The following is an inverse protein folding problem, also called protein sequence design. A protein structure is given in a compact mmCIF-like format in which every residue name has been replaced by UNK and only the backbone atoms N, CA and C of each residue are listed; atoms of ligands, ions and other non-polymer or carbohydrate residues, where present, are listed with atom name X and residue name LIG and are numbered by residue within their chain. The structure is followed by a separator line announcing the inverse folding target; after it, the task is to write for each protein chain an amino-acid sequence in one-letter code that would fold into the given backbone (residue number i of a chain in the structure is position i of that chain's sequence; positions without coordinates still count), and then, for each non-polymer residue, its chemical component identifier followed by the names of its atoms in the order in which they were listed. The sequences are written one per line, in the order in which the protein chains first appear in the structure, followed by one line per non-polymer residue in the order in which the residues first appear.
data_IF_567004844216
#
_entry.id   IF_567004844216
#
_cell.length_a   1.000
_cell.length_b   1.000
_cell.length_c   1.000
_cell.angle_alpha   90.00
_cell.angle_beta   90.00
_cell.angle_gamma   90.00
#
_symmetry.space_group_name_H-M   'P 1'
#
loop_
_entity.id
_entity.type
_entity.pdbx_description
1 polymer ?
#
# COMPACT_ATOMS: atom_id res chain seq x y z
N UNK A 1 -9.89 6.26 -9.19
CA UNK A 1 -10.67 4.82 -9.58
C UNK A 1 -12.15 5.83 -10.12
N UNK A 2 -13.11 4.57 -10.56
CA UNK A 2 -14.22 4.64 -11.20
C UNK A 2 -15.05 3.73 -10.86
N UNK A 3 -16.43 3.91 -10.94
CA UNK A 3 -17.40 3.17 -9.67
C UNK A 3 -17.82 2.51 -9.97
N UNK A 4 -17.43 1.82 -10.97
CA UNK A 4 -17.51 0.27 -11.39
C UNK A 4 -16.10 -0.67 -10.66
N UNK A 5 -15.09 -0.07 -11.04
CA UNK A 5 -13.85 -0.81 -10.54
C UNK A 5 -13.75 -0.48 -9.30
N UNK A 6 -14.63 0.53 -8.25
CA UNK A 6 -14.59 0.74 -6.76
C UNK A 6 -15.74 -0.65 -6.22
N UNK A 7 -16.88 -0.35 -7.34
CA UNK A 7 -18.01 -1.90 -7.05
C UNK A 7 -17.34 -3.15 -6.81
N UNK A 8 -16.53 -3.47 -8.01
CA UNK A 8 -15.84 -4.71 -8.50
C UNK A 8 -14.88 -5.15 -6.75
N UNK A 9 -14.19 -3.66 -6.50
CA UNK A 9 -13.51 -4.21 -5.08
C UNK A 9 -14.07 -4.34 -4.07
N UNK A 10 -14.92 -3.69 -3.74
CA UNK A 10 -15.80 -4.06 -2.71
C UNK A 10 -16.50 -5.53 -2.28
N UNK A 11 -17.21 -5.76 -3.56
CA UNK A 11 -18.05 -7.11 -4.14
C UNK A 11 -16.80 -8.33 -3.24
N UNK A 12 -15.57 -8.31 -4.20
CA UNK A 12 -14.40 -8.87 -3.77
C UNK A 12 -14.43 -9.09 -2.09
N UNK A 13 -14.09 -7.69 -1.40
CA UNK A 13 -14.06 -7.23 -0.03
C UNK A 13 -14.79 -8.20 0.60
N UNK A 14 -16.61 -7.73 0.53
CA UNK A 14 -17.66 -9.29 0.89
C UNK A 14 -17.46 -10.13 0.76
N UNK A 15 -16.78 -10.60 -0.44
CA UNK A 15 -16.58 -11.85 -0.41
C UNK A 15 -17.65 -12.81 -1.44
N UNK A 16 -18.18 -11.73 -2.62
CA UNK A 16 -18.90 -12.16 -3.33
C UNK A 16 -18.47 -12.37 -4.75
N UNK A 17 -19.02 -13.89 -5.44
CA UNK A 17 -18.29 -13.85 -6.33
C UNK A 17 -18.10 -13.34 -7.44
N UNK A 18 -16.90 -12.80 -7.62
CA UNK A 18 -16.63 -11.75 -9.26
C UNK A 18 -16.22 -12.44 -10.31
N UNK A 19 -16.77 -12.69 -11.23
CA UNK A 19 -16.35 -13.01 -12.54
C UNK A 19 -16.16 -12.66 -13.70
N UNK A 20 -15.22 -11.85 -14.25
CA UNK A 20 -13.74 -12.63 -14.44
C UNK A 20 -13.31 -12.35 -13.01
N UNK A 21 -12.09 -13.12 -12.15
CA UNK A 21 -11.64 -12.73 -11.24
C UNK A 21 -10.73 -11.55 -11.46
N UNK A 22 -10.75 -10.57 -10.78
CA UNK A 22 -10.68 -8.97 -10.62
C UNK A 22 -8.82 -9.00 -10.50
N UNK A 23 -8.43 -8.11 -11.67
CA UNK A 23 -6.86 -7.71 -11.48
C UNK A 23 -6.68 -6.37 -11.27
N UNK A 24 -5.68 -6.20 -10.12
CA UNK A 24 -5.54 -4.96 -9.63
C UNK A 24 -3.89 -5.17 -9.39
N UNK A 25 -3.44 -3.69 -9.30
CA UNK A 25 -1.74 -3.63 -9.04
C UNK A 25 -1.73 -2.57 -8.29
N UNK A 26 -0.87 -2.23 -6.89
CA UNK A 26 -0.21 -1.03 -6.59
C UNK A 26 0.28 -0.24 -7.52
N UNK A 27 -0.04 0.64 -7.77
CA UNK A 27 0.50 2.03 -8.86
C UNK A 27 1.48 2.87 -7.87
N UNK A 28 2.61 2.91 -8.26
CA UNK A 28 3.11 3.34 -6.71
C UNK A 28 5.13 4.23 -7.85
N UNK A 29 5.41 4.63 -7.94
CA UNK A 29 6.33 5.60 -8.06
C UNK A 29 7.92 5.02 -8.37
N UNK A 30 7.98 4.14 -7.76
CA UNK A 30 9.04 3.04 -8.64
C UNK A 30 8.91 2.58 -9.82
N UNK A 31 7.91 2.12 -9.85
CA UNK A 31 6.85 1.78 -11.72
C UNK A 31 6.72 2.68 -12.89
N UNK A 32 5.79 3.75 -12.08
CA UNK A 32 4.85 4.48 -13.25
C UNK A 32 5.60 5.39 -13.74
N UNK A 33 6.60 6.43 -13.11
CA UNK A 33 7.35 7.33 -14.08
C UNK A 33 8.01 6.76 -14.94
N UNK A 34 8.75 5.81 -14.91
CA UNK A 34 10.44 5.17 -15.48
C UNK A 34 9.02 4.72 -16.88
N UNK A 35 8.07 3.65 -16.40
CA UNK A 35 7.34 2.98 -17.65
C UNK A 35 6.55 4.12 -18.26
N UNK A 36 6.36 5.28 -18.12
CA UNK A 36 5.56 6.41 -18.43
C UNK A 36 6.92 7.35 -19.63
N UNK A 37 8.42 7.40 -19.05
CA UNK A 37 9.01 7.77 -19.95
C UNK A 37 10.05 9.39 -19.10
N UNK A 38 9.38 9.04 -17.81
CA UNK A 38 9.96 10.38 -16.64
C UNK A 38 10.92 9.70 -15.75
N UNK A 39 11.57 10.59 -14.54
CA UNK A 39 12.24 10.49 -13.80
C UNK A 39 10.97 10.36 -12.66
N UNK A 40 11.34 9.49 -11.53
CA UNK A 40 10.94 9.85 -9.79
C UNK A 40 10.43 11.02 -9.66
N UNK A 41 11.62 11.90 -9.77
CA UNK A 41 11.85 13.41 -9.38
C UNK A 41 10.69 13.85 -10.00
N UNK A 42 10.65 13.99 -11.29
CA UNK A 42 9.85 14.87 -12.32
C UNK A 42 8.01 14.02 -11.96
N UNK A 43 7.83 13.10 -11.89
CA UNK A 43 7.01 12.63 -11.34
C UNK A 43 6.26 13.07 -9.30
N UNK A 44 7.37 13.30 -8.54
CA UNK A 44 7.02 14.34 -7.50
C UNK A 44 6.96 15.51 -7.67
N UNK A 45 7.61 15.92 -8.92
CA UNK A 45 7.46 17.70 -8.53
C UNK A 45 6.86 18.35 -9.73
N UNK A 46 6.14 17.36 -10.94
CA UNK A 46 5.72 18.37 -11.70
C UNK A 46 3.99 17.58 -11.71
N UNK A 47 3.17 18.09 -11.72
CA UNK A 47 1.84 18.07 -11.25
C UNK A 47 1.12 17.50 -12.86
N UNK A 48 1.75 17.89 -13.75
CA UNK A 48 1.29 17.84 -15.15
C UNK A 48 1.67 16.18 -15.12
N UNK A 49 2.88 15.95 -15.25
CA UNK A 49 3.87 14.79 -15.45
C UNK A 49 2.44 13.57 -14.30
N UNK A 50 3.19 13.89 -13.14
CA UNK A 50 1.73 12.96 -12.21
C UNK A 50 0.40 12.43 -12.77
N UNK A 51 0.05 13.55 -13.31
CA UNK A 51 -1.59 13.74 -14.07
C UNK A 51 -1.47 12.58 -15.51
N UNK A 52 -0.65 12.73 -16.07
CA UNK A 52 -0.67 12.40 -17.29
C UNK A 52 -0.11 11.02 -17.66
N UNK A 53 1.07 10.61 -16.56
CA UNK A 53 1.31 9.15 -16.01
C UNK A 53 0.51 8.25 -15.79
N UNK A 54 -0.55 8.79 -14.64
CA UNK A 54 -1.63 8.01 -13.99
C UNK A 54 -2.69 7.52 -15.34
N UNK A 55 -3.15 8.67 -15.88
CA UNK A 55 -3.94 8.74 -16.72
C UNK A 55 -3.58 7.90 -17.74
N UNK A 56 -2.50 8.01 -18.44
CA UNK A 56 -1.75 7.02 -19.54
C UNK A 56 -1.43 4.98 -18.88
N UNK A 57 -1.31 5.08 -17.60
CA UNK A 57 -1.76 3.84 -17.30
C UNK A 57 -2.65 3.24 -17.19
N UNK A 58 -4.13 3.81 -16.79
CA UNK A 58 -5.52 3.51 -16.56
C UNK A 58 -6.14 3.32 -18.35
N UNK A 59 -5.48 4.12 -19.12
CA UNK A 59 -6.22 4.50 -20.47
C UNK A 59 -5.09 2.77 -21.05
N UNK A 60 -4.01 2.37 -21.15
CA UNK A 60 -3.10 1.30 -21.50
C UNK A 60 -3.79 0.22 -20.90
N UNK A 61 -4.49 -0.16 -20.13
CA UNK A 61 -4.69 -1.33 -18.77
C UNK A 61 -6.31 -0.81 -18.06
N UNK A 62 -7.61 -0.80 -18.92
CA UNK A 62 -8.60 -0.58 -18.72
C UNK A 62 -8.96 -1.43 -18.05
N UNK A 63 -8.85 -3.09 -18.16
CA UNK A 63 -9.26 -3.95 -17.84
C UNK A 63 -8.75 -3.87 -16.31
N UNK A 64 -8.11 -3.57 -15.86
CA UNK A 64 -7.35 -3.33 -14.27
C UNK A 64 -7.89 -2.49 -13.37
N UNK A 65 -7.22 -2.74 -12.07
CA UNK A 65 -8.06 -2.06 -11.06
C UNK A 65 -6.51 -1.50 -10.55
N UNK A 66 -5.97 0.27 -10.35
CA UNK A 66 -4.82 0.86 -10.03
C UNK A 66 -4.95 0.99 -8.82
N UNK A 67 -4.04 0.37 -7.56
CA UNK A 67 -4.28 0.91 -6.51
C UNK A 67 -3.47 1.73 -5.55
N UNK A 68 -3.58 2.88 -5.18
CA UNK A 68 -4.76 3.16 -4.37
C UNK A 68 -5.85 4.12 -5.33
N UNK A 69 -4.96 4.19 -6.70
CA UNK A 69 -5.25 4.98 -7.78
C UNK A 69 -4.10 6.27 -7.95
N UNK A 70 -4.68 7.57 -7.79
CA UNK A 70 -4.11 8.47 -7.98
C UNK A 70 -3.74 9.33 -6.63
N UNK A 71 -2.08 8.52 -6.52
CA UNK A 71 -1.91 8.77 -4.89
C UNK A 71 -0.57 9.41 -5.20
N UNK A 72 -1.41 10.67 -4.38
CA UNK A 72 0.23 11.38 -4.13
C UNK A 72 0.51 11.35 -2.76
N UNK A 73 2.01 11.01 -3.18
CA UNK A 73 2.92 11.01 -2.17
C UNK A 73 3.92 11.69 -2.34
N UNK A 74 5.25 11.34 -1.49
CA UNK A 74 6.54 11.69 -1.49
C UNK A 74 7.69 10.46 -1.07
N UNK A 75 7.20 9.25 -1.34
CA UNK A 75 7.87 7.89 -1.09
C UNK A 75 7.53 8.16 0.47
N UNK A 76 8.64 7.27 0.53
CA UNK A 76 8.91 6.88 2.18
C UNK A 76 9.42 8.64 2.94
N UNK A 77 9.17 9.58 2.29
CA UNK A 77 9.38 10.59 3.43
C UNK A 77 7.82 11.31 3.74
N UNK A 78 7.10 10.98 3.41
CA UNK A 78 5.56 11.84 3.80
C UNK A 78 5.51 11.90 4.63
N UNK A 79 5.26 10.62 5.64
CA UNK A 79 4.60 11.31 7.01
C UNK A 79 5.69 11.42 8.15
N UNK A 80 7.01 10.70 7.72
CA UNK A 80 8.43 11.49 8.73
C UNK A 80 8.44 12.70 8.17
N UNK A 81 8.53 13.53 7.37
CA UNK A 81 8.42 14.82 7.09
C UNK A 81 8.12 15.66 7.97
N UNK A 82 6.45 15.12 8.31
CA UNK A 82 5.75 16.32 9.62
C UNK A 82 6.44 15.91 11.30
N UNK A 83 7.16 14.69 11.25
CA UNK A 83 8.67 14.70 12.43
C UNK A 83 9.68 15.80 12.50
N UNK A 84 9.53 16.23 11.57
CA UNK A 84 10.70 16.92 11.23
C UNK A 84 11.96 16.14 10.39
N UNK A 85 12.03 15.07 9.80
CA UNK A 85 13.00 14.33 9.32
C UNK A 85 12.81 15.17 7.68
N UNK A 86 14.68 15.07 7.45
CA UNK A 86 15.51 15.80 6.46
C UNK A 86 15.12 14.67 5.05
N UNK A 87 14.45 14.59 4.16
CA UNK A 87 14.14 14.01 2.84
C UNK A 87 15.43 13.85 2.20
N UNK A 88 15.96 13.16 1.48
CA UNK A 88 17.11 12.95 0.89
C UNK A 88 16.23 12.53 -0.82
N UNK A 89 16.86 12.72 -1.90
CA UNK A 89 15.96 13.03 -3.08
C UNK A 89 17.20 12.48 -4.46
N UNK A 90 17.19 11.34 -4.89
CA UNK A 90 17.69 11.43 -6.28
C UNK A 90 16.66 11.98 -7.31
N UNK A 91 17.69 11.42 -8.49
CA UNK A 91 16.93 12.13 -9.94
C UNK A 91 15.76 10.88 -9.97
N UNK A 92 15.83 9.61 -10.10
CA UNK A 92 15.05 8.25 -10.42
C UNK A 92 15.75 7.40 -9.65
N UNK A 93 15.81 7.98 -7.96
CA UNK A 93 15.57 7.02 -6.79
C UNK A 93 14.81 7.34 -6.29
N UNK A 94 14.29 5.96 -4.96
CA UNK A 94 13.16 6.29 -4.46
C UNK A 94 13.69 7.00 -3.41
N UNK A 95 13.21 8.59 -2.89
CA UNK A 95 13.39 8.92 -1.52
C UNK A 95 13.58 8.31 -0.20
N UNK A 96 14.34 8.49 0.22
CA UNK A 96 14.22 8.11 1.83
C UNK A 96 14.09 9.17 2.70
N UNK A 97 13.92 9.11 3.95
CA UNK A 97 13.73 10.42 5.47
C UNK A 97 15.13 9.78 5.98
N UNK A 98 16.14 10.72 6.43
CA UNK A 98 16.43 10.46 7.54
C UNK A 98 16.03 10.25 8.57
N UNK A 99 16.69 9.32 9.77
CA UNK A 99 16.14 9.28 11.19
C UNK A 99 16.34 10.59 12.49
N UNK A 100 15.07 10.87 13.07
CA UNK A 100 15.24 12.04 13.74
C UNK A 100 15.59 11.83 15.66
N UNK A 101 15.19 10.42 15.14
CA UNK A 101 15.80 10.09 16.77
C UNK A 101 16.43 9.02 17.02
N UNK A 102 18.25 9.96 17.81
CA UNK A 102 19.19 9.45 17.91
C UNK A 102 19.16 7.91 18.92
N UNK A 103 18.34 8.00 19.65
CA UNK A 103 18.25 6.86 20.45
C UNK A 103 16.60 6.52 21.75
N UNK A 104 16.45 5.87 22.35
CA UNK A 104 15.29 5.49 22.54
C UNK A 104 14.66 7.04 23.47
N UNK A 105 15.56 7.55 23.82
CA UNK A 105 15.14 8.46 25.31
C UNK A 105 14.83 9.84 24.42
N UNK A 106 15.17 9.86 23.45
CA UNK A 106 14.65 11.07 22.70
C UNK A 106 13.03 11.48 22.14
N UNK A 107 12.43 10.01 22.72
CA UNK A 107 11.19 9.49 22.48
C UNK A 107 10.39 10.52 23.37
N UNK A 108 10.77 10.52 24.80
CA UNK A 108 10.39 11.37 25.91
C UNK A 108 10.16 12.92 25.37
N UNK A 109 10.87 13.05 24.67
CA UNK A 109 10.46 14.71 23.84
C UNK A 109 9.72 14.90 22.28
N UNK A 110 9.59 13.81 21.81
CA UNK A 110 8.69 13.90 20.84
C UNK A 110 7.16 14.01 21.17
N UNK A 111 6.73 15.23 20.22
CA UNK A 111 5.82 15.68 20.08
C UNK A 111 4.61 15.22 19.11
N UNK A 112 3.74 15.57 19.51
CA UNK A 112 2.48 14.88 18.30
C UNK A 112 2.74 16.11 17.12
N UNK A 113 3.13 15.62 15.54
CA UNK A 113 2.84 17.01 14.58
C UNK A 113 1.51 17.80 14.29
N UNK A 114 1.25 18.67 14.03
CA UNK A 114 0.43 18.88 13.26
C UNK A 114 0.04 18.73 11.70
N UNK A 115 -0.96 17.24 11.38
CA UNK A 115 -0.64 16.90 9.96
C UNK A 115 -1.42 18.04 9.30
N UNK A 116 -2.22 19.40 9.24
CA UNK A 116 -2.41 20.33 8.86
C UNK A 116 -1.60 21.23 8.24
N UNK A 117 -0.31 21.18 8.81
CA UNK A 117 1.07 22.05 8.63
C UNK A 117 2.10 21.41 8.24
N UNK A 118 2.19 20.45 8.98
CA UNK A 118 3.88 20.08 9.18
C UNK A 118 4.09 18.98 7.83
N UNK A 119 5.49 19.59 7.50
CA UNK A 119 6.16 18.38 6.48
C UNK A 119 5.25 18.26 5.21
N UNK A 120 5.72 17.73 4.17
CA UNK A 120 4.95 17.46 2.91
C UNK A 120 3.28 17.51 3.28
N UNK A 121 2.68 16.94 4.49
CA UNK A 121 1.41 16.70 4.20
C UNK A 121 0.32 17.59 3.40
N UNK A 122 0.47 18.68 3.67
CA UNK A 122 0.11 20.10 2.97
C UNK A 122 -0.08 19.68 1.65
N UNK A 123 1.04 19.48 0.89
CA UNK A 123 0.86 19.40 -0.30
C UNK A 123 0.52 18.40 -0.77
N UNK A 124 0.55 17.18 -0.62
CA UNK A 124 -0.35 16.25 -0.54
C UNK A 124 -1.46 16.53 -1.19
N UNK A 125 -2.07 17.59 -0.07
CA UNK A 125 -3.68 17.53 -0.14
C UNK A 125 -3.81 18.46 -1.26
N UNK A 126 -3.52 19.54 -1.28
CA UNK A 126 -2.68 20.57 -2.01
C UNK A 126 -3.04 19.90 -3.47
N UNK A 127 -1.84 19.55 -3.64
CA UNK A 127 -1.79 18.12 -5.18
C UNK A 127 -3.25 17.49 -5.55
N UNK A 128 -3.66 16.94 -5.24
CA UNK A 128 -5.09 16.47 -5.03
C UNK A 128 -6.02 17.14 -5.60
N UNK A 129 -6.21 18.29 -4.20
CA UNK A 129 -7.46 19.31 -4.59
C UNK A 129 -7.24 20.24 -5.95
N UNK A 130 -6.40 20.33 -6.67
CA UNK A 130 -5.50 20.91 -7.84
C UNK A 130 -6.12 19.73 -8.96
N UNK A 131 -5.75 19.22 -8.64
CA UNK A 131 -5.86 17.79 -10.04
C UNK A 131 -7.21 17.48 -9.71
N UNK A 132 -8.26 17.34 -8.39
CA UNK A 132 -9.34 16.56 -8.51
C UNK A 132 -10.54 16.96 -9.73
N UNK A 133 -10.55 18.02 -10.19
CA UNK A 133 -11.32 18.49 -11.72
C UNK A 133 -10.93 17.69 -12.97
N UNK A 134 -9.92 17.43 -13.23
CA UNK A 134 -9.28 16.86 -14.53
C UNK A 134 -9.59 15.39 -14.04
N UNK A 135 -9.03 14.84 -12.65
CA UNK A 135 -9.50 13.30 -12.05
C UNK A 135 -11.55 13.47 -12.47
N UNK A 136 -12.06 13.91 -11.55
CA UNK A 136 -13.17 13.38 -12.00
C UNK A 136 -13.95 13.58 -13.59
N UNK A 137 -13.12 14.82 -14.59
CA UNK A 137 -13.24 14.78 -15.94
C UNK A 137 -12.85 13.46 -16.58
N UNK A 138 -11.97 12.87 -15.74
CA UNK A 138 -11.63 11.65 -16.99
C UNK A 138 -12.70 9.91 -15.97
N UNK A 139 -13.37 10.35 -15.10
CA UNK A 139 -14.49 9.19 -14.69
C UNK A 139 -13.49 8.89 -13.59
N UNK A 140 -13.06 9.58 -12.85
CA UNK A 140 -12.35 8.59 -11.76
C UNK A 140 -12.73 9.90 -10.33
N UNK A 141 -12.20 8.79 -9.66
CA UNK A 141 -12.63 9.68 -7.48
C UNK A 141 -11.16 9.30 -6.86
N UNK A 142 -11.13 10.08 -5.98
CA UNK A 142 -10.25 10.11 -4.46
C UNK A 142 -11.16 8.68 -3.80
N UNK A 143 -10.29 7.69 -3.61
CA UNK A 143 -11.05 6.69 -3.03
C UNK A 143 -10.93 5.91 -2.08
N UNK A 144 -9.38 6.06 -1.36
CA UNK A 144 -8.51 5.81 -0.29
C UNK A 144 -8.05 7.35 0.11
N UNK A 145 -7.66 6.65 1.90
CA UNK A 145 -6.70 7.90 2.35
C UNK A 145 -5.49 6.77 2.56
N UNK A 146 -4.28 7.20 2.31
CA UNK A 146 -3.25 6.55 2.04
C UNK A 146 -2.30 6.97 3.10
N UNK A 147 -1.67 6.06 3.57
CA UNK A 147 -0.67 6.20 4.62
C UNK A 147 0.59 5.40 5.15
N UNK A 148 1.70 5.22 4.95
CA UNK A 148 2.69 4.44 5.54
C UNK A 148 2.13 3.87 7.47
N UNK A 149 2.26 2.45 7.66
CA UNK A 149 1.70 1.69 8.59
C UNK A 149 2.34 2.22 10.21
N UNK A 150 2.09 1.95 11.42
CA UNK A 150 2.59 2.73 12.90
C UNK A 150 4.05 2.29 12.74
N UNK A 151 4.48 1.02 12.41
CA UNK A 151 5.57 0.38 13.04
C UNK A 151 7.02 1.00 11.75
N UNK A 152 6.31 1.01 10.03
CA UNK A 152 7.38 1.52 9.25
C UNK A 152 7.39 3.02 9.88
N UNK A 153 6.52 4.02 10.32
CA UNK A 153 6.78 5.31 11.03
C UNK A 153 7.77 5.43 12.08
N UNK A 154 7.54 4.81 12.25
CA UNK A 154 7.93 4.35 13.63
C UNK A 154 9.75 4.14 13.82
N UNK A 155 10.09 3.19 12.57
CA UNK A 155 11.17 2.24 12.11
C UNK A 155 12.04 3.71 11.39
N UNK A 156 11.27 4.44 10.74
CA UNK A 156 12.17 5.60 9.56
C UNK A 156 12.41 6.64 10.59
N UNK A 157 12.04 6.89 11.77
CA UNK A 157 12.16 7.80 12.44
C UNK A 157 13.18 7.76 13.44
N UNK A 158 13.52 6.66 13.70
CA UNK A 158 14.12 5.87 15.00
C UNK A 158 15.59 5.09 13.74
N UNK A 159 15.05 4.59 12.92
CA UNK A 159 16.42 3.54 12.14
C UNK A 159 15.65 1.83 12.34
N UNK A 160 15.53 1.55 11.51
CA UNK A 160 14.90 0.16 11.66
C UNK A 160 15.56 -0.57 12.57
N UNK A 161 16.95 -1.04 12.30
CA UNK A 161 17.80 -1.73 13.27
C UNK A 161 17.50 -1.44 14.96
N UNK A 162 18.07 -0.22 15.29
CA UNK A 162 17.54 0.13 16.74
C UNK A 162 16.02 0.51 17.10
N UNK A 163 15.03 0.47 16.29
CA UNK A 163 13.21 0.45 16.71
C UNK A 163 13.63 -0.92 17.12
N UNK A 164 14.18 -1.92 15.89
CA UNK A 164 13.88 -3.34 16.43
C UNK A 164 14.48 -3.93 17.57
N UNK A 165 15.52 -3.39 17.94
CA UNK A 165 16.26 -3.25 19.26
C UNK A 165 15.42 -2.57 20.58
N UNK A 166 15.22 -1.61 20.40
CA UNK A 166 14.09 -1.18 20.99
C UNK A 166 12.85 -1.18 22.01
N UNK A 167 12.17 -2.45 20.63
CA UNK A 167 11.19 -3.35 21.05
C UNK A 167 11.51 -4.00 22.05
N UNK A 168 13.06 -4.41 22.32
CA UNK A 168 13.20 -5.68 23.34
C UNK A 168 13.58 -4.42 24.73
N UNK A 169 14.28 -3.78 24.45
CA UNK A 169 15.17 -2.84 25.46
C UNK A 169 14.53 -1.83 26.30
N UNK A 170 13.67 -1.68 25.51
CA UNK A 170 13.09 -0.10 26.13
C UNK A 170 11.50 -0.09 25.40
N UNK A 171 10.42 -1.05 26.24
CA UNK A 171 8.69 -1.32 25.47
C UNK A 171 8.47 -0.54 25.79
N UNK A 172 8.08 0.04 26.95
CA UNK A 172 7.73 1.57 27.51
C UNK A 172 8.26 2.91 26.28
N UNK A 173 8.71 3.35 26.16
CA UNK A 173 9.13 4.13 25.24
C UNK A 173 8.99 3.78 23.69
N UNK A 174 8.79 2.49 23.20
CA UNK A 174 7.86 2.32 22.31
C UNK A 174 6.95 2.05 22.00
N UNK A 175 5.65 1.83 22.94
CA UNK A 175 4.86 2.06 23.34
C UNK A 175 4.02 3.84 23.28
N UNK A 176 5.12 4.11 23.91
CA UNK A 176 4.65 5.89 23.66
C UNK A 176 5.28 6.07 22.51
N UNK A 177 5.89 5.85 21.41
CA UNK A 177 6.13 6.05 20.04
C UNK A 177 5.04 5.80 19.37
N UNK A 178 4.98 4.95 19.40
CA UNK A 178 3.56 4.12 18.65
C UNK A 178 2.37 4.56 18.75
N UNK A 179 2.39 5.29 20.44
CA UNK A 179 1.31 6.19 20.79
C UNK A 179 0.77 7.47 19.65
N UNK A 180 2.06 8.29 19.65
CA UNK A 180 2.48 9.47 18.87
C UNK A 180 1.88 9.53 17.57
N UNK A 181 2.53 8.20 16.79
CA UNK A 181 2.58 7.85 15.46
C UNK A 181 1.37 7.22 15.33
N UNK A 182 0.25 7.01 16.06
CA UNK A 182 -0.81 6.39 15.30
C UNK A 182 -1.93 7.72 15.89
N UNK A 183 -1.50 8.25 16.83
CA UNK A 183 -2.48 9.39 16.81
C UNK A 183 -2.57 10.23 16.14
N UNK A 184 -1.33 10.79 15.32
CA UNK A 184 -0.98 11.27 14.22
C UNK A 184 -1.77 10.90 12.94
N UNK A 185 -1.09 9.35 13.13
CA UNK A 185 -1.99 8.29 11.53
C UNK A 185 -3.26 9.09 11.43
N UNK A 186 -3.99 8.63 12.45
CA UNK A 186 -5.55 8.95 12.60
C UNK A 186 -6.31 9.98 12.03
N UNK A 187 -5.65 11.52 12.99
CA UNK A 187 -5.80 12.45 12.48
C UNK A 187 -5.34 12.63 11.14
N UNK A 188 -4.22 12.03 10.49
CA UNK A 188 -3.92 12.12 8.63
C UNK A 188 -5.04 11.76 7.84
N UNK A 189 -5.17 10.54 7.98
CA UNK A 189 -6.66 9.70 7.58
C UNK A 189 -7.64 10.30 7.59
N UNK A 190 -8.10 11.51 8.76
CA UNK A 190 -9.29 11.89 9.00
C UNK A 190 -9.05 13.42 7.99
N UNK A 191 -7.55 13.49 7.79
CA UNK A 191 -7.97 15.05 6.81
C UNK A 191 -7.68 14.82 5.36
N UNK A 192 -7.84 13.59 5.26
CA UNK A 192 -7.32 13.18 4.06
C UNK A 192 -8.87 12.73 3.32
N UNK A 193 -9.68 12.28 4.70
CA UNK A 193 -11.26 11.90 4.56
C UNK A 193 -12.30 13.14 4.20
N UNK A 194 -11.87 14.08 5.13
CA UNK A 194 -12.23 15.65 4.97
C UNK A 194 -12.40 16.36 4.01
N UNK A 195 -10.85 16.60 3.32
CA UNK A 195 -10.43 16.70 2.06
C UNK A 195 -11.04 16.28 0.72
N UNK A 196 -11.71 14.98 0.75
CA UNK A 196 -12.08 14.35 -0.06
C UNK A 196 -13.53 13.43 0.14
N UNK A 197 -14.46 13.70 -0.01
CA UNK A 197 -15.62 13.04 0.81
C UNK A 197 -15.99 12.11 -0.05
N UNK A 198 -15.34 11.72 -1.25
CA UNK A 198 -15.54 10.32 -1.88
C UNK A 198 -14.24 9.32 -1.39
N UNK A 199 -13.49 9.64 -0.41
CA UNK A 199 -12.99 8.34 0.53
C UNK A 199 -13.46 7.48 0.88
N UNK A 200 -13.74 6.23 0.90
CA UNK A 200 -14.35 5.19 1.63
C UNK A 200 -13.43 3.67 1.72
N UNK A 201 -11.93 3.86 1.36
CA UNK A 201 -10.84 3.80 1.44
C UNK A 201 -10.03 3.62 2.38
N UNK A 202 -9.58 3.12 3.13
CA UNK A 202 -7.81 2.88 3.85
C UNK A 202 -6.86 2.38 3.19
N UNK A 203 -5.81 2.48 2.94
CA UNK A 203 -4.88 2.15 2.61
C UNK A 203 -3.39 2.16 3.35
N UNK A 204 -3.01 0.92 4.05
CA UNK A 204 -1.75 1.06 4.99
C UNK A 204 -0.83 0.27 3.98
N UNK A 205 0.62 0.95 4.45
CA UNK A 205 1.68 -0.11 3.92
C UNK A 205 2.79 -0.21 5.59
N UNK A 206 2.68 -1.29 5.86
CA UNK A 206 3.89 -1.20 7.15
C UNK A 206 4.62 -2.52 7.25
N UNK A 207 5.55 -2.98 6.35
CA UNK A 207 6.68 -4.22 5.58
C UNK A 207 7.23 -5.03 7.44
N UNK A 208 7.11 -3.45 8.61
CA UNK A 208 7.57 -4.26 9.79
C UNK A 208 7.29 -4.74 10.57
N UNK A 209 5.44 -5.05 10.25
CA UNK A 209 5.36 -6.24 10.65
C UNK A 209 5.33 -7.59 10.30
N UNK A 210 6.50 -7.83 9.31
CA UNK A 210 6.84 -8.98 8.91
C UNK A 210 8.03 -9.57 9.31
N UNK A 211 9.00 -8.76 9.96
CA UNK A 211 9.78 -8.66 10.77
C UNK A 211 9.96 -8.97 12.78
N UNK A 212 8.66 -8.84 13.22
CA UNK A 212 7.95 -8.92 14.52
C UNK A 212 7.95 -10.36 14.66
N UNK A 213 7.97 -11.09 16.04
CA UNK A 213 7.35 -12.01 16.04
C UNK A 213 6.06 -11.87 16.35
N UNK A 214 5.16 -13.03 16.45
CA UNK A 214 3.85 -12.96 16.84
C UNK A 214 3.43 -12.83 18.25
N UNK A 215 4.12 -12.85 19.26
CA UNK A 215 3.92 -12.09 20.37
C UNK A 215 4.33 -10.42 20.13
N UNK A 216 5.46 -9.92 19.17
CA UNK A 216 5.74 -8.63 19.46
C UNK A 216 4.60 -8.05 18.21
N UNK A 217 3.66 -8.79 17.51
CA UNK A 217 2.95 -8.00 16.70
C UNK A 217 1.73 -7.80 17.65
N UNK A 218 1.51 -9.15 18.67
CA UNK A 218 0.20 -8.98 19.60
C UNK A 218 0.35 -7.52 20.53
N UNK A 219 1.67 -7.11 20.35
CA UNK A 219 1.92 -6.02 21.59
C UNK A 219 2.05 -4.86 20.58
N UNK A 220 3.03 -4.68 19.78
CA UNK A 220 3.15 -3.63 19.03
C UNK A 220 3.04 -3.59 17.52
N UNK A 221 2.01 -4.37 17.10
CA UNK A 221 1.68 -4.01 16.26
C UNK A 221 -0.40 -3.92 15.29
N UNK A 222 -1.00 -4.96 16.16
CA UNK A 222 -2.26 -5.38 16.30
C UNK A 222 -2.80 -4.03 17.09
N UNK A 223 -2.23 -3.58 18.63
CA UNK A 223 -3.29 -2.19 18.70
C UNK A 223 -3.14 -1.39 18.38
N UNK A 224 -2.39 -0.99 17.57
CA UNK A 224 -2.05 0.48 16.84
C UNK A 224 -2.38 0.45 15.18
N UNK A 225 -2.50 -1.08 14.52
CA UNK A 225 -3.22 -1.37 13.10
C UNK A 225 -4.91 -0.98 13.59
N UNK A 226 -5.24 -1.73 15.01
CA UNK A 226 -6.65 -1.34 14.91
C UNK A 226 -7.32 -0.37 15.15
N UNK A 227 -6.37 0.74 15.77
CA UNK A 227 -6.52 2.32 15.75
C UNK A 227 -6.53 2.95 14.33
N UNK A 228 -5.70 2.87 13.24
CA UNK A 228 -5.11 3.55 12.41
C UNK A 228 -6.69 2.94 11.51
N UNK A 229 -6.70 1.68 11.52
CA UNK A 229 -7.87 1.33 10.79
C UNK A 229 -9.54 1.55 11.69
N UNK A 230 -9.22 2.25 12.72
CA UNK A 230 -10.60 2.00 13.07
C UNK A 230 -12.48 3.23 12.68
N UNK A 231 -11.69 4.13 11.57
CA UNK A 231 -12.71 4.61 10.59
C UNK A 231 -13.43 3.99 9.84
N UNK A 232 -14.41 4.17 9.47
CA UNK A 232 -16.06 3.64 8.91
C UNK A 232 -15.96 4.17 7.52
N UNK A 233 -14.98 2.95 6.77
CA UNK A 233 -14.87 2.67 5.34
C UNK A 233 -15.27 1.14 4.77
N UNK A 234 -15.62 1.43 3.42
CA UNK A 234 -15.95 -0.56 3.25
C UNK A 234 -14.37 -1.07 2.74
N UNK A 235 -13.32 -0.35 2.50
CA UNK A 235 -12.06 -0.96 2.09
C UNK A 235 -11.03 -0.83 3.25
N UNK A 236 -10.62 -2.14 3.96
CA UNK A 236 -9.47 -1.45 4.40
C UNK A 236 -8.37 -2.21 4.02
N UNK A 237 -7.44 -1.84 3.23
CA UNK A 237 -6.35 -2.25 2.29
C UNK A 237 -5.06 -2.45 3.16
N UNK A 238 -4.37 -3.51 3.66
CA UNK A 238 -3.02 -3.64 4.09
C UNK A 238 -1.97 -4.01 3.10
N UNK A 239 -1.00 -3.56 3.10
CA UNK A 239 0.48 -4.00 2.55
C UNK A 239 1.54 -4.27 3.24
N UNK A 240 2.12 -5.50 2.67
CA UNK A 240 3.26 -5.91 3.87
C UNK A 240 3.86 -7.01 2.67
N UNK A 241 4.81 -6.67 2.15
CA UNK A 241 6.20 -7.40 1.69
C UNK A 241 7.03 -8.22 2.23
N UNK A 242 6.64 -7.79 3.59
CA UNK A 242 7.52 -8.97 4.37
C UNK A 242 7.02 -10.44 4.89
N UNK A 243 7.38 -11.57 5.27
CA UNK A 243 6.68 -12.43 5.88
C UNK A 243 5.65 -12.17 6.98
N UNK A 244 4.66 -12.81 5.98
CA UNK A 244 2.73 -12.50 7.22
C UNK A 244 3.00 -13.72 8.19
N UNK A 245 3.43 -14.55 7.78
CA UNK A 245 2.74 -16.23 8.90
C UNK A 245 2.71 -15.51 10.20
N UNK A 246 3.64 -15.12 10.64
CA UNK A 246 3.02 -14.27 12.48
C UNK A 246 2.01 -13.52 12.91
N UNK A 247 1.87 -12.80 11.82
CA UNK A 247 0.92 -11.74 11.49
C UNK A 247 -0.68 -11.70 11.04
N UNK A 248 -0.92 -12.62 9.75
CA UNK A 248 -1.62 -13.15 8.95
C UNK A 248 -3.07 -14.01 9.86
N UNK A 249 -2.95 -14.19 10.82
CA UNK A 249 -4.40 -14.47 11.65
C UNK A 249 -5.04 -13.54 12.03
N UNK A 250 -4.29 -12.76 12.54
CA UNK A 250 -4.41 -11.66 13.46
C UNK A 250 -5.13 -10.13 12.09
N UNK A 251 -5.35 -10.19 10.90
CA UNK A 251 -5.30 -9.11 10.41
C UNK A 251 -6.68 -9.33 10.49
N UNK A 252 -7.55 -9.84 10.25
CA UNK A 252 -8.90 -9.45 10.84
C UNK A 252 -9.52 -8.44 11.73
N UNK A 253 -8.68 -8.86 13.05
CA UNK A 253 -8.64 -8.57 14.01
C UNK A 253 -8.32 -6.71 14.10
N UNK A 254 -7.36 -6.65 13.59
CA UNK A 254 -6.86 -5.63 13.19
C UNK A 254 -8.28 -4.57 12.09
N UNK A 255 -8.87 -5.21 12.33
CA UNK A 255 -10.05 -4.51 11.24
C UNK A 255 -9.52 -4.63 9.24
N UNK A 256 -8.98 -5.35 9.20
CA UNK A 256 -8.20 -5.26 7.68
C UNK A 256 -9.03 -6.71 7.01
N UNK A 257 -9.50 -5.93 5.68
CA UNK A 257 -10.49 -6.78 4.35
C UNK A 257 -10.20 -7.15 3.92
N UNK A 258 -8.67 -6.40 3.36
CA UNK A 258 -7.98 -6.77 1.97
C UNK A 258 -6.51 -6.68 2.53
N UNK A 259 -5.34 -7.87 1.91
CA UNK A 259 -4.67 -7.55 2.25
C UNK A 259 -3.67 -8.12 0.76
N UNK A 260 -2.34 -7.23 0.82
CA UNK A 260 -1.59 -7.63 -0.23
C UNK A 260 -0.58 -7.69 0.32
N UNK A 261 0.31 -9.18 -0.52
CA UNK A 261 1.39 -9.59 0.48
C UNK A 261 2.49 -10.20 -0.39
N UNK A 262 4.35 -10.44 -0.19
CA UNK A 262 4.76 -10.90 -0.90
C UNK A 262 5.06 -12.31 -1.42
N UNK A 263 6.05 -12.32 -1.99
CA UNK A 263 6.39 -14.16 -2.50
C UNK A 263 6.33 -15.18 -1.78
N UNK A 264 6.92 -14.68 -0.39
CA UNK A 264 7.31 -15.24 0.80
C UNK A 264 6.20 -16.94 1.07
N UNK A 265 4.93 -16.57 0.60
CA UNK A 265 3.97 -17.65 1.27
C UNK A 265 3.19 -17.82 0.04
N UNK A 266 2.57 -18.80 -0.25
CA UNK A 266 1.20 -18.84 -1.06
C UNK A 266 -0.30 -18.47 -0.79
N UNK A 267 -0.73 -18.15 -1.82
CA UNK A 267 -2.15 -17.65 -1.41
C UNK A 267 -2.75 -19.09 -1.13
N UNK A 268 -2.97 -20.17 -1.50
CA UNK A 268 -2.99 -21.12 -0.14
C UNK A 268 -3.23 -21.21 1.18
N UNK A 269 -1.63 -20.98 1.91
CA UNK A 269 -1.44 -20.36 3.16
C UNK A 269 -2.16 -18.93 3.40
N UNK A 270 -2.16 -18.48 3.14
CA UNK A 270 -3.07 -16.88 3.25
C UNK A 270 -4.13 -17.48 3.36
N UNK A 271 -5.09 -18.07 2.55
CA UNK A 271 -6.48 -18.73 2.93
C UNK A 271 -6.66 -18.75 4.05
N UNK A 272 -5.41 -19.40 4.42
CA UNK A 272 -5.59 -20.99 5.44
C UNK A 272 -5.52 -19.96 7.06
N UNK A 273 -4.76 -19.60 6.74
CA UNK A 273 -4.37 -18.45 8.06
C UNK A 273 -4.81 -17.32 8.26
N UNK A 274 -5.80 -16.93 7.21
CA UNK A 274 -7.25 -15.33 7.34
C UNK A 274 -7.89 -16.55 7.59
N UNK A 275 -8.24 -17.65 7.66
CA UNK A 275 -9.39 -18.65 7.57
C UNK A 275 -10.29 -18.04 6.63
N UNK A 276 -9.89 -17.47 5.56
CA UNK A 276 -10.61 -17.10 4.49
C UNK A 276 -11.33 -16.02 4.53
N UNK A 277 -11.11 -15.22 5.37
CA UNK A 277 -12.25 -13.50 5.76
C UNK A 277 -12.01 -13.03 6.11
N UNK A 278 -10.39 -12.09 4.91
CA UNK A 278 -10.28 -11.06 4.48
C UNK A 278 -9.72 -11.32 2.60
N UNK A 279 -9.90 -10.45 2.09
CA UNK A 279 -9.70 -10.81 0.76
C UNK A 279 -8.23 -10.49 0.27
N UNK A 280 -7.46 -11.22 -0.57
CA UNK A 280 -5.82 -11.39 -0.76
C UNK A 280 -5.91 -11.01 -2.61
N UNK A 281 -4.79 -10.02 -2.38
CA UNK A 281 -4.52 -9.13 -3.41
C UNK A 281 -2.92 -9.76 -3.82
N UNK A 282 -2.62 -10.59 -4.81
CA UNK A 282 -1.06 -11.47 -5.38
C UNK A 282 -1.64 -12.20 -5.95
N UNK A 283 -0.44 -13.41 -6.21
CA UNK A 283 1.11 -13.08 -5.58
C UNK A 283 1.79 -13.22 -6.64
N UNK A 284 1.75 -13.36 -7.78
CA UNK A 284 2.80 -13.26 -9.02
C UNK A 284 4.00 -12.81 -8.82
N UNK A 285 5.39 -13.56 -8.96
CA UNK A 285 6.72 -13.11 -8.50
C UNK A 285 6.81 -11.73 -9.36
N UNK A 286 6.78 -10.40 -8.21
CA UNK A 286 7.35 -8.90 -9.53
C UNK A 286 8.37 -9.37 -10.36
N UNK A 287 9.89 -9.28 -9.55
CA UNK A 287 10.94 -8.62 -10.20
C UNK A 287 10.96 -10.23 -11.30
N UNK A 288 11.09 -11.36 -11.07
CA UNK A 288 11.56 -12.86 -11.71
C UNK A 288 10.90 -12.97 -12.98
N UNK A 289 9.51 -12.95 -12.44
CA UNK A 289 8.02 -12.84 -13.63
C UNK A 289 7.61 -11.78 -14.37
N UNK A 290 7.15 -11.08 -13.84
CA UNK A 290 7.00 -9.89 -14.20
C UNK A 290 7.33 -9.04 -14.90
N UNK A 291 8.50 -7.84 -14.41
CA UNK A 291 9.33 -7.85 -14.97
C UNK A 291 10.71 -8.33 -16.01
N UNK A 292 11.38 -9.47 -15.51
CA UNK A 292 12.33 -9.79 -15.88
C UNK A 292 11.98 -11.03 -16.82
N UNK A 293 10.68 -11.59 -16.39
CA UNK A 293 10.42 -13.05 -17.22
C UNK A 293 9.88 -12.50 -18.58
N UNK A 294 9.53 -13.35 -19.63
CA UNK A 294 8.70 -13.30 -21.05
C UNK A 294 7.09 -13.61 -20.52
N UNK A 295 6.48 -13.08 -21.69
CA UNK A 295 4.81 -13.21 -21.77
C UNK A 295 4.63 -14.57 -21.07
N UNK A 296 5.15 -15.50 -21.91
CA UNK A 296 4.72 -16.81 -21.87
C UNK A 296 5.01 -17.48 -19.86
N UNK A 297 6.28 -16.77 -19.34
CA UNK A 297 6.49 -17.17 -18.04
C UNK A 297 5.10 -16.93 -17.05
N UNK A 298 4.89 -15.33 -17.27
CA UNK A 298 3.95 -15.05 -16.99
C UNK A 298 2.53 -15.77 -16.82
N UNK A 299 2.34 -16.02 -17.88
CA UNK A 299 0.82 -17.12 -18.18
C UNK A 299 1.28 -18.47 -17.26
N UNK A 300 2.37 -18.85 -17.47
CA UNK A 300 2.64 -19.98 -17.03
C UNK A 300 2.30 -19.90 -15.23
N UNK A 301 2.65 -18.87 -14.85
CA UNK A 301 2.98 -18.65 -13.20
C UNK A 301 1.56 -18.08 -12.92
N UNK A 302 0.55 -17.46 -13.49
CA UNK A 302 -0.78 -17.09 -13.58
C UNK A 302 -1.90 -18.40 -13.58
N UNK A 303 -0.92 -19.31 -14.29
CA UNK A 303 -1.88 -20.99 -14.60
C UNK A 303 -1.65 -21.63 -13.42
N UNK A 304 -0.39 -21.67 -13.34
CA UNK A 304 -0.19 -22.16 -11.79
C UNK A 304 -0.78 -21.97 -10.37
N UNK A 305 -0.54 -20.54 -10.58
CA UNK A 305 -1.38 -20.21 -9.06
C UNK A 305 -2.60 -19.95 -9.10
N UNK A 306 -3.49 -19.77 -10.41
CA UNK A 306 -4.56 -19.99 -10.00
C UNK A 306 -5.87 -21.26 -9.91
N UNK A 307 -4.51 -22.57 -10.43
CA UNK A 307 -4.69 -24.58 -10.45
C UNK A 307 -4.67 -25.12 -9.38
N UNK A 308 -3.62 -23.98 -8.55
CA UNK A 308 -3.62 -24.45 -6.56
C UNK A 308 -4.54 -23.79 -5.88
N UNK A 309 -5.40 -23.42 -6.44
CA UNK A 309 -6.69 -22.70 -5.39
C UNK A 309 -7.93 -23.07 -6.05
N UNK A 310 -8.68 -24.26 -5.18
CA UNK A 310 -9.74 -24.80 -4.94
C UNK A 310 -10.72 -23.35 -4.53
N UNK A 311 -10.56 -22.63 -4.27
CA UNK A 311 -11.58 -21.29 -4.10
C UNK A 311 -11.09 -20.42 -4.37
N UNK A 312 -11.59 -19.46 -5.17
CA UNK A 312 -11.25 -18.18 -6.00
C UNK A 312 -11.89 -16.97 -5.25
N UNK A 313 -12.68 -16.98 -4.24
CA UNK A 313 -13.60 -15.70 -3.93
C UNK A 313 -12.62 -14.83 -2.89
N UNK A 314 -12.65 -13.89 -2.36
CA UNK A 314 -11.83 -12.88 -2.00
C UNK A 314 -10.02 -12.96 -2.97
N UNK A 315 -10.81 -13.09 -4.28
CA UNK A 315 -8.93 -13.03 -5.04
C UNK A 315 -9.51 -11.80 -5.75
N UNK A 316 -7.85 -11.15 -5.61
CA UNK A 316 -7.51 -10.38 -6.48
C UNK A 316 -6.25 -11.11 -7.49
N UNK A 317 -5.96 -10.77 -8.87
CA UNK A 317 -4.21 -11.54 -9.60
C UNK A 317 -3.71 -9.92 -9.15
N UNK A 318 -2.45 -10.31 -8.75
CA UNK A 318 -1.87 -9.22 -8.56
C UNK A 318 -0.39 -9.39 -9.13
N UNK A 319 0.51 -8.88 -8.74
CA UNK A 319 2.04 -9.44 -8.21
C UNK A 319 2.33 -9.13 -6.89
N UNK A 320 2.98 -9.78 -6.00
CA UNK A 320 3.60 -9.74 -4.94
C UNK A 320 4.08 -8.60 -4.42
N UNK A 321 3.25 -7.81 -3.68
CA UNK A 321 3.71 -6.44 -3.26
C UNK A 321 3.61 -5.41 -4.67
N UNK A 322 4.22 -4.19 -4.60
CA UNK A 322 4.01 -2.99 -5.90
C UNK A 322 4.46 -3.79 -6.92
N UNK A 323 4.13 -2.93 -8.09
CA UNK A 323 4.86 -2.68 -9.35
C UNK A 323 6.08 -3.14 -9.47
N UNK A 324 7.03 -3.99 -9.88
CA UNK A 324 8.24 -3.79 -9.97
C UNK A 324 9.03 -2.58 -10.66
N UNK A 325 10.14 -2.44 -10.64
CA UNK A 325 10.47 -1.46 -11.65
C UNK A 325 10.67 -2.09 -12.79
N UNK A 326 10.73 -1.58 -14.34
CA UNK A 326 10.76 -2.26 -15.38
C UNK A 326 9.93 -3.16 -16.24
N UNK A 327 8.59 -3.21 -15.22
CA UNK A 327 7.55 -4.39 -15.54
C UNK A 327 7.22 -3.83 -17.01
N UNK A 328 7.22 -4.61 -18.09
CA UNK A 328 7.58 -4.37 -19.27
C UNK A 328 5.12 -4.25 -19.71
N UNK A 329 4.92 -3.11 -20.39
CA UNK A 329 3.49 -3.27 -20.76
C UNK A 329 2.94 -4.83 -21.60
N UNK A 330 3.53 -5.87 -22.19
CA UNK A 330 3.62 -6.77 -22.75
C UNK A 330 3.02 -8.37 -21.41
N UNK A 331 4.21 -8.05 -20.17
CA UNK A 331 4.07 -9.25 -19.42
C UNK A 331 2.76 -8.78 -18.76
N UNK A 332 2.18 -6.92 -18.29
CA UNK A 332 1.36 -6.76 -17.53
C UNK A 332 -0.23 -7.51 -18.36
N UNK A 333 -0.08 -7.19 -19.91
CA UNK A 333 -1.30 -7.32 -20.94
C UNK A 333 -1.35 -8.97 -20.69
N UNK A 334 0.18 -10.14 -20.73
CA UNK A 334 -0.54 -11.18 -19.95
C UNK A 334 -0.52 -11.72 -19.29
N UNK A 335 -0.76 -11.41 -17.76
CA UNK A 335 -1.30 -10.91 -16.46
C UNK A 335 -2.67 -11.49 -16.47
N UNK A 336 -3.51 -10.03 -17.07
CA UNK A 336 -4.49 -9.52 -17.35
C UNK A 336 -5.60 -10.42 -18.25
N UNK A 337 -4.89 -10.89 -19.49
CA UNK A 337 -5.59 -11.44 -20.64
C UNK A 337 -5.74 -13.39 -19.76
N UNK A 338 -4.87 -13.86 -19.12
CA UNK A 338 -4.35 -14.96 -18.49
C UNK A 338 -5.60 -15.25 -17.67
N UNK A 339 -5.70 -14.17 -16.71
CA UNK A 339 -6.78 -14.50 -15.58
C UNK A 339 -7.82 -14.32 -16.28
N UNK A 340 -8.51 -13.77 -17.62
CA UNK A 340 -9.69 -13.26 -17.50
C UNK A 340 -9.86 -14.60 -18.47
N UNK A 341 -9.20 -15.22 -19.60
CA UNK A 341 -9.17 -16.40 -20.02
C UNK A 341 -9.55 -17.58 -18.97
N UNK A 342 -8.99 -18.10 -17.96
CA UNK A 342 -9.09 -18.79 -17.33
C UNK A 342 -10.37 -18.80 -15.92
N UNK A 343 -10.99 -17.63 -15.47
CA UNK A 343 -11.59 -16.98 -14.73
C UNK A 343 -13.35 -16.44 -15.34
N UNK A 344 -13.35 -16.72 -16.38
CA UNK A 344 -14.53 -16.19 -17.10
C UNK A 344 -15.91 -17.34 -16.83
#
# INVERSE_FOLDING_TARGET
MNDQQWNTLASVVRGEAVRPVPTAFIIDSPWLPNWAGHTILDYFTDERTFLDDNLKAIRTFPETIFLPGFWSEYGMCTEPSAFGSVSIWGEDEFPFAKKVLLSPADVERLEKPDARKHGLLPFVIKRLQHLQPEIEKAGHKIRFAVARGPLNIASFLMGTPEFMEALKTEPELMHRLLDIVTDFLVEWIAIQREAFPTIDGIFLLDDIVGFVSRRDFETFGLPYLQRAFSADVTVKFFHNDAPAKASAPMLEAAGINLFNFGIQHTLADMKTWTNNRIALMGNIPPRDVLAEGTPADVKRSVTEMLNALDDKSRLIVSCGGGMPPQAPTENIRALISTVEELTR
#
